data_IF_031027595941
#
_entry.id   IF_031027595941
#
_cell.length_a   1.000
_cell.length_b   1.000
_cell.length_c   1.000
_cell.angle_alpha   90.00
_cell.angle_beta   90.00
_cell.angle_gamma   90.00
#
_symmetry.space_group_name_H-M   'P 1'
#
loop_
_entity.id
_entity.type
_entity.pdbx_description
1 polymer ?
#
# COMPACT_ATOMS: atom_id res chain seq x y z
N UNK A 1 -10.26 -31.36 -10.07
CA UNK A 1 -9.53 -29.66 -10.41
C UNK A 1 -10.76 -29.06 -10.11
N UNK A 2 -11.92 -29.25 -11.51
CA UNK A 2 -13.36 -28.29 -12.13
C UNK A 2 -13.42 -27.74 -10.57
N UNK A 3 -14.29 -28.60 -9.65
CA UNK A 3 -14.88 -28.10 -8.78
C UNK A 3 -14.22 -26.86 -7.25
N UNK A 4 -12.49 -27.39 -7.64
CA UNK A 4 -11.98 -26.34 -6.76
C UNK A 4 -12.17 -24.61 -7.32
N UNK A 5 -11.88 -25.06 -8.98
CA UNK A 5 -12.10 -23.76 -9.48
C UNK A 5 -13.13 -22.50 -9.30
N UNK A 6 -14.73 -23.82 -9.37
CA UNK A 6 -15.62 -23.07 -9.56
C UNK A 6 -15.81 -22.28 -8.01
N UNK A 7 -15.45 -23.01 -6.62
CA UNK A 7 -15.43 -22.16 -5.55
C UNK A 7 -14.40 -21.26 -5.66
N UNK A 8 -13.59 -21.49 -6.19
CA UNK A 8 -12.06 -20.11 -6.12
C UNK A 8 -12.89 -19.11 -6.64
N UNK A 9 -13.75 -19.34 -7.72
CA UNK A 9 -14.38 -17.91 -8.71
C UNK A 9 -15.36 -17.42 -7.82
N UNK A 10 -16.00 -17.83 -6.76
CA UNK A 10 -17.20 -17.25 -5.74
C UNK A 10 -16.48 -16.45 -5.01
N UNK A 11 -15.30 -17.38 -3.86
CA UNK A 11 -14.75 -16.87 -2.45
C UNK A 11 -14.11 -15.67 -2.85
N UNK A 12 -13.18 -15.51 -4.09
CA UNK A 12 -12.02 -15.02 -3.75
C UNK A 12 -12.80 -13.35 -4.40
N UNK A 13 -13.54 -12.90 -5.40
CA UNK A 13 -14.45 -12.13 -5.11
C UNK A 13 -15.32 -11.58 -3.91
N UNK A 14 -16.58 -12.64 -3.21
CA UNK A 14 -16.52 -12.04 -1.75
C UNK A 14 -15.85 -11.71 -1.01
N UNK A 15 -14.60 -12.58 -0.63
CA UNK A 15 -13.49 -12.13 0.20
C UNK A 15 -12.84 -10.95 -0.23
N UNK A 16 -12.53 -10.61 -1.25
CA UNK A 16 -12.21 -9.19 -1.71
C UNK A 16 -12.83 -7.88 -1.58
N UNK A 17 -14.15 -7.94 -1.75
CA UNK A 17 -15.64 -7.49 -1.26
C UNK A 17 -15.55 -7.13 0.13
N UNK A 18 -15.55 -8.27 1.06
CA UNK A 18 -15.33 -7.82 2.43
C UNK A 18 -13.99 -7.19 2.94
N UNK A 19 -13.27 -7.36 2.68
CA UNK A 19 -11.58 -6.76 2.38
C UNK A 19 -11.95 -5.18 2.16
N UNK A 20 -12.63 -4.82 0.83
CA UNK A 20 -12.15 -3.64 0.31
C UNK A 20 -13.56 -2.50 1.54
N UNK A 21 -14.66 -3.64 2.28
CA UNK A 21 -15.53 -3.35 2.59
C UNK A 21 -14.47 -2.75 4.44
N UNK A 22 -13.78 -4.17 5.26
CA UNK A 22 -13.19 -3.47 6.18
C UNK A 22 -12.31 -2.08 5.86
N UNK A 23 -11.87 -2.20 5.01
CA UNK A 23 -10.24 -1.33 4.81
C UNK A 23 -11.40 0.16 4.43
N UNK A 24 -12.81 0.16 3.96
CA UNK A 24 -12.93 1.30 4.37
C UNK A 24 -13.90 2.07 5.53
N UNK A 25 -14.29 0.81 5.83
CA UNK A 25 -14.62 1.05 7.37
C UNK A 25 -13.66 1.84 8.39
N UNK A 26 -12.31 1.27 8.53
CA UNK A 26 -11.16 2.15 8.97
C UNK A 26 -10.20 3.29 8.01
N UNK A 27 -10.40 2.97 7.04
CA UNK A 27 -9.90 4.80 6.46
C UNK A 27 -10.97 5.62 6.58
N UNK A 28 -12.72 5.41 6.57
CA UNK A 28 -13.30 6.49 6.26
C UNK A 28 -13.37 7.48 5.14
N UNK A 29 -12.88 7.18 3.88
CA UNK A 29 -12.26 7.97 2.44
C UNK A 29 -12.41 6.59 1.88
N UNK A 30 -13.20 6.81 0.88
CA UNK A 30 -13.16 6.01 -0.44
C UNK A 30 -11.82 6.72 -1.48
N UNK A 31 -11.16 7.29 -1.16
CA UNK A 31 -10.00 7.85 -1.81
C UNK A 31 -8.81 7.07 -1.48
N UNK A 32 -8.70 6.70 0.17
CA UNK A 32 -7.60 6.02 0.68
C UNK A 32 -7.98 4.82 0.45
N UNK A 33 -9.23 4.55 0.51
CA UNK A 33 -9.47 2.87 0.50
C UNK A 33 -8.68 2.62 -1.14
N UNK A 34 -8.82 3.32 -2.16
CA UNK A 34 -8.55 3.49 -3.33
C UNK A 34 -7.27 3.37 -3.34
N UNK A 35 -6.32 4.22 -2.47
CA UNK A 35 -4.68 4.23 -2.55
C UNK A 35 -4.24 3.09 -2.07
N UNK A 36 -4.77 2.05 -1.19
CA UNK A 36 -4.60 0.73 -0.92
C UNK A 36 -4.60 0.02 -1.45
N UNK A 37 -5.67 -0.11 -2.24
CA UNK A 37 -5.85 -1.33 -2.94
C UNK A 37 -5.52 -1.18 -4.15
N UNK A 38 -4.75 -0.46 -4.64
CA UNK A 38 -3.54 0.05 -5.99
C UNK A 38 -2.30 -0.60 -5.71
N UNK A 39 -2.13 -0.96 -4.23
CA UNK A 39 -0.48 -1.74 -4.13
C UNK A 39 -1.24 -3.16 -4.68
N UNK A 40 -2.23 -4.04 -4.58
CA UNK A 40 -2.25 -4.95 -5.11
C UNK A 40 -2.16 -5.23 -6.67
N UNK A 41 -2.75 -4.66 -7.43
CA UNK A 41 -1.81 -4.81 -8.55
C UNK A 41 -0.76 -4.64 -8.92
N UNK A 42 -0.06 -3.68 -8.62
CA UNK A 42 2.09 -3.84 -8.83
C UNK A 42 2.07 -4.54 -8.00
N UNK A 43 1.49 -5.78 -6.79
CA UNK A 43 2.50 -6.18 -6.41
C UNK A 43 2.27 -7.85 -7.22
N UNK A 44 1.19 -7.91 -8.16
CA UNK A 44 0.69 -9.25 -8.67
C UNK A 44 1.61 -9.02 -9.83
N UNK A 45 1.75 -7.51 -10.34
CA UNK A 45 2.81 -7.67 -11.40
C UNK A 45 4.52 -8.26 -11.29
N UNK A 46 5.09 -8.07 -9.62
CA UNK A 46 5.94 -8.81 -9.64
C UNK A 46 5.88 -10.58 -8.93
N UNK A 47 4.70 -10.51 -8.73
CA UNK A 47 4.51 -12.06 -8.24
C UNK A 47 4.58 -12.90 -9.67
N UNK A 48 3.42 -12.56 -11.01
CA UNK A 48 3.55 -12.99 -12.07
C UNK A 48 4.79 -13.09 -12.65
N UNK A 49 6.22 -11.88 -12.61
CA UNK A 49 7.02 -11.93 -13.05
C UNK A 49 8.28 -13.14 -12.05
N UNK A 50 8.11 -13.19 -10.81
CA UNK A 50 8.68 -14.02 -10.55
C UNK A 50 8.08 -15.62 -10.20
N UNK A 51 6.71 -15.87 -10.43
CA UNK A 51 6.48 -17.13 -11.40
C UNK A 51 6.98 -17.42 -12.77
N UNK A 52 6.77 -16.52 -13.88
CA UNK A 52 8.01 -16.82 -15.40
C UNK A 52 9.12 -16.95 -15.04
N UNK A 53 9.94 -16.18 -14.16
CA UNK A 53 11.36 -16.69 -13.91
C UNK A 53 11.81 -17.82 -13.37
N UNK A 54 10.57 -18.14 -12.74
CA UNK A 54 11.10 -20.06 -11.78
C UNK A 54 10.35 -20.74 -12.84
N UNK A 55 9.57 -20.23 -14.12
CA UNK A 55 8.93 -21.26 -15.12
C UNK A 55 7.88 -21.93 -14.50
N UNK A 56 7.08 -21.57 -13.57
CA UNK A 56 5.92 -22.57 -12.74
C UNK A 56 5.04 -22.02 -13.45
N UNK A 57 3.79 -23.21 -14.01
CA UNK A 57 2.31 -22.75 -13.94
C UNK A 57 1.97 -22.42 -13.32
N UNK A 58 0.48 -21.63 -13.48
CA UNK A 58 -0.72 -21.11 -12.58
C UNK A 58 -1.16 -22.28 -11.76
N UNK A 59 -1.29 -22.49 -10.69
CA UNK A 59 -2.00 -23.81 -10.08
C UNK A 59 -2.71 -22.99 -8.67
N UNK A 60 -3.27 -24.24 -8.04
CA UNK A 60 -4.16 -23.64 -6.66
C UNK A 60 -2.93 -23.58 -5.43
N UNK A 61 -1.87 -23.74 -5.97
CA UNK A 61 -1.25 -23.35 -4.74
C UNK A 61 -0.31 -22.04 -5.18
N UNK A 62 0.37 -21.53 -6.39
CA UNK A 62 0.04 -20.19 -7.01
C UNK A 62 -0.94 -19.04 -6.52
N UNK A 63 -2.32 -19.75 -6.93
CA UNK A 63 -3.47 -18.63 -6.45
C UNK A 63 -3.18 -18.42 -4.96
N UNK A 64 -3.22 -19.70 -3.89
CA UNK A 64 -3.16 -19.27 -2.27
C UNK A 64 -2.14 -18.29 -2.02
N UNK A 65 -0.79 -18.64 -2.68
CA UNK A 65 0.31 -17.19 -2.63
C UNK A 65 0.08 -16.16 -2.76
N UNK A 66 -0.58 -15.44 -3.76
CA UNK A 66 -1.22 -14.55 -4.43
C UNK A 66 -2.32 -13.98 -3.30
N UNK A 67 -3.12 -14.83 -2.89
CA UNK A 67 -4.06 -14.35 -2.08
C UNK A 67 -3.81 -13.71 -0.66
N UNK A 68 -2.32 -14.84 -0.11
CA UNK A 68 -1.32 -14.33 1.37
C UNK A 68 -0.80 -12.66 0.49
N UNK A 69 -0.41 -12.93 -0.23
CA UNK A 69 0.18 -11.56 -0.54
C UNK A 69 -0.75 -10.35 -0.90
N UNK A 70 -1.63 -10.57 -1.39
CA UNK A 70 -2.70 -9.13 -1.50
C UNK A 70 -3.37 -8.93 -0.07
N UNK A 71 -3.69 -10.26 0.97
CA UNK A 71 -3.72 -9.60 2.29
C UNK A 71 -2.65 -9.06 2.98
N UNK A 72 -1.28 -9.20 2.92
CA UNK A 72 -0.22 -8.68 3.41
C UNK A 72 0.02 -7.01 2.87
N UNK A 73 0.00 -6.91 1.70
CA UNK A 73 -0.62 -5.46 1.03
C UNK A 73 -1.50 -4.50 1.59
N UNK A 74 -2.72 -5.42 1.70
CA UNK A 74 -3.15 -4.58 2.17
C UNK A 74 -3.20 -3.74 3.74
N UNK A 75 -2.49 -4.55 4.45
CA UNK A 75 -2.56 -4.59 5.78
C UNK A 75 -1.32 -3.17 5.92
N UNK A 76 0.25 -3.71 5.28
CA UNK A 76 0.75 -2.61 4.99
C UNK A 76 0.65 -1.43 4.71
N UNK A 77 -0.76 -1.30 3.48
CA UNK A 77 -1.12 -0.46 2.85
C UNK A 77 -1.62 0.52 3.45
N UNK A 78 -2.86 -0.09 4.18
CA UNK A 78 -3.79 0.69 5.51
C UNK A 78 -2.71 1.74 6.21
N UNK A 79 -1.23 0.42 7.43
CA UNK A 79 -0.65 1.54 8.52
C UNK A 79 0.02 2.65 7.43
N UNK A 80 0.86 2.58 6.71
CA UNK A 80 1.68 3.41 5.52
C UNK A 80 0.42 4.80 5.39
N UNK A 81 -0.72 4.49 4.89
CA UNK A 81 -1.62 5.75 4.52
C UNK A 81 -1.85 6.26 6.92
N UNK A 82 -1.90 5.55 7.21
CA UNK A 82 -2.69 6.10 8.55
C UNK A 82 -1.11 7.03 9.20
N UNK A 83 0.33 6.47 8.86
CA UNK A 83 1.70 7.19 9.09
C UNK A 83 1.34 8.50 8.18
N UNK A 84 1.10 8.64 7.14
CA UNK A 84 0.85 9.86 6.58
C UNK A 84 -0.26 10.71 6.82
N UNK A 85 -0.93 10.37 7.17
CA UNK A 85 -2.58 10.82 7.92
C UNK A 85 -2.13 11.17 9.15
N UNK A 86 -1.38 10.73 10.20
CA UNK A 86 -0.88 11.65 11.30
C UNK A 86 0.32 12.45 11.43
N UNK A 87 1.42 12.38 10.22
CA UNK A 87 2.20 13.32 10.04
C UNK A 87 1.17 14.21 9.36
N UNK A 88 0.54 14.19 8.82
CA UNK A 88 -0.32 15.63 8.00
C UNK A 88 -1.13 16.41 9.12
N UNK A 89 -1.97 15.88 9.96
CA UNK A 89 -2.44 16.18 11.01
C UNK A 89 -1.74 17.05 12.20
N UNK A 90 -0.60 16.31 12.40
CA UNK A 90 0.40 16.69 13.57
C UNK A 90 0.71 17.98 13.07
N UNK A 91 1.43 18.49 11.68
CA UNK A 91 1.76 19.66 11.14
C UNK A 91 0.88 20.65 11.05
N UNK A 92 -0.69 20.37 10.33
CA UNK A 92 -1.78 20.81 10.40
C UNK A 92 -2.24 21.59 12.43
N UNK A 93 -1.88 21.06 12.93
CA UNK A 93 -2.27 21.10 14.53
C UNK A 93 -1.21 22.30 14.68
N UNK A 94 0.30 21.94 14.21
CA UNK A 94 1.59 22.92 14.93
C UNK A 94 0.88 24.51 13.94
N UNK A 95 0.21 24.23 12.74
CA UNK A 95 0.29 25.73 12.46
C UNK A 95 1.21 25.58 11.12
N UNK A 96 1.80 24.53 10.84
CA UNK A 96 3.12 24.54 10.11
C UNK A 96 2.64 24.24 8.57
N UNK A 97 1.50 24.01 8.56
CA UNK A 97 1.09 23.56 6.64
C UNK A 97 0.69 25.22 6.13
N UNK A 98 1.49 25.78 5.59
CA UNK A 98 1.23 27.42 5.17
C UNK A 98 1.54 27.13 3.74
N UNK A 99 1.99 26.24 3.42
CA UNK A 99 2.57 26.09 1.65
C UNK A 99 2.52 24.80 1.38
N UNK A 100 2.82 24.31 0.00
CA UNK A 100 2.98 23.10 -0.32
C UNK A 100 4.34 22.44 -0.47
N UNK A 101 5.70 23.26 -0.02
CA UNK A 101 6.70 23.01 0.51
C UNK A 101 6.37 22.34 1.73
N UNK A 102 5.70 23.04 2.76
CA UNK A 102 5.43 21.78 4.15
C UNK A 102 4.80 20.71 4.26
N UNK A 103 3.87 20.94 3.07
CA UNK A 103 2.62 19.40 2.70
C UNK A 103 4.01 18.76 2.26
N UNK A 104 5.35 18.90 1.27
CA UNK A 104 5.90 17.82 0.89
C UNK A 104 6.49 17.57 2.36
N UNK A 105 7.17 18.12 3.39
CA UNK A 105 8.22 17.96 4.06
C UNK A 105 7.07 17.49 5.20
N UNK A 106 6.15 17.40 5.64
CA UNK A 106 5.58 17.04 6.26
C UNK A 106 5.10 14.82 6.00
N UNK A 107 4.91 14.77 4.34
CA UNK A 107 4.75 13.79 3.88
C UNK A 107 5.94 13.07 3.75
N UNK A 108 7.09 13.73 3.36
CA UNK A 108 8.59 12.88 3.72
C UNK A 108 8.64 12.75 5.14
N UNK A 109 8.76 13.13 6.33
CA UNK A 109 8.54 12.73 7.46
C UNK A 109 7.83 11.89 7.81
N UNK A 110 6.92 11.73 7.77
CA UNK A 110 5.49 10.77 7.09
C UNK A 110 5.97 9.19 6.71
N UNK A 111 6.47 9.13 5.53
CA UNK A 111 6.96 8.13 4.88
C UNK A 111 8.14 7.85 5.09
N UNK A 112 9.92 8.63 5.27
CA UNK A 112 10.60 8.24 6.24
C UNK A 112 10.47 7.12 7.85
N UNK A 113 9.20 7.78 8.29
CA UNK A 113 9.29 7.43 9.94
C UNK A 113 8.57 5.72 9.42
N UNK A 114 8.20 5.41 7.90
CA UNK A 114 8.18 3.87 7.82
C UNK A 114 8.70 3.39 7.12
N UNK A 115 9.89 3.52 6.49
CA UNK A 115 10.91 3.40 5.67
C UNK A 115 11.64 1.83 6.30
N UNK A 116 12.27 2.39 7.61
CA UNK A 116 12.91 1.10 8.82
C UNK A 116 11.96 0.09 8.68
N UNK A 117 11.03 0.17 9.00
CA UNK A 117 9.98 -0.89 10.04
C UNK A 117 9.20 -1.46 8.48
N UNK A 118 8.88 -1.33 7.44
CA UNK A 118 8.16 -2.07 6.09
C UNK A 118 9.68 -2.27 5.75
N UNK A 119 10.78 -1.71 5.53
CA UNK A 119 11.97 -2.77 5.08
C UNK A 119 12.34 -4.02 5.98
N UNK A 120 12.21 -4.05 6.66
CA UNK A 120 12.13 -4.60 7.96
C UNK A 120 11.37 -6.13 7.85
N UNK A 121 10.10 -5.42 7.78
CA UNK A 121 8.93 -6.49 7.44
C UNK A 121 9.16 -7.29 6.16
N UNK A 122 9.37 -6.84 5.25
CA UNK A 122 9.94 -7.45 3.53
C UNK A 122 11.12 -7.98 3.98
N UNK A 123 12.43 -7.73 4.30
CA UNK A 123 13.87 -8.62 4.55
C UNK A 123 13.28 -9.82 4.96
N UNK A 124 12.30 -9.78 6.47
CA UNK A 124 11.99 -10.78 7.38
C UNK A 124 11.19 -11.96 6.43
N UNK A 125 10.23 -11.63 5.52
CA UNK A 125 9.44 -12.21 5.06
C UNK A 125 10.41 -12.90 3.60
N UNK A 126 11.12 -11.81 2.98
CA UNK A 126 11.61 -13.04 1.89
C UNK A 126 12.65 -13.98 2.47
N UNK A 127 13.61 -13.66 3.61
CA UNK A 127 14.46 -14.46 4.18
C UNK A 127 13.98 -16.16 4.56
N UNK A 128 12.52 -15.40 5.50
CA UNK A 128 11.75 -16.99 5.80
C UNK A 128 11.24 -17.54 4.55
N UNK A 129 10.96 -17.39 3.65
CA UNK A 129 10.93 -18.02 2.17
C UNK A 129 11.76 -18.43 1.76
N UNK A 130 12.70 -18.02 1.39
CA UNK A 130 14.19 -17.99 0.34
C UNK A 130 14.87 -19.46 1.01
N UNK A 131 14.48 -20.22 1.97
CA UNK A 131 14.96 -21.60 2.36
C UNK A 131 14.13 -22.19 1.87
N UNK A 132 12.71 -22.12 1.58
CA UNK A 132 11.91 -22.93 0.99
C UNK A 132 11.73 -23.18 -0.53
N UNK A 133 12.42 -21.94 -1.10
CA UNK A 133 12.60 -22.29 -2.46
C UNK A 133 13.70 -23.27 -2.53
N UNK A 134 14.61 -23.73 -2.01
CA UNK A 134 16.11 -24.73 -1.85
C UNK A 134 15.40 -26.03 -0.99
N UNK A 135 14.53 -26.11 -0.80
CA UNK A 135 13.50 -27.55 -0.04
C UNK A 135 13.20 -28.48 -0.57
N UNK A 136 13.71 -29.80 -0.41
CA UNK A 136 13.63 -31.06 -0.99
C UNK A 136 12.40 -32.02 -0.18
N UNK A 137 11.77 -32.93 -1.15
CA UNK A 137 11.18 -33.75 -0.29
C UNK A 137 9.52 -33.35 -0.50
N UNK A 138 8.59 -34.24 0.03
CA UNK A 138 7.40 -34.57 0.02
C UNK A 138 6.85 -33.04 0.50
N UNK A 139 5.67 -32.88 -0.81
CA UNK A 139 5.24 -31.32 -0.63
C UNK A 139 6.07 -29.70 -0.57
N UNK A 140 7.42 -30.29 -0.67
CA UNK A 140 7.96 -29.30 -1.25
C UNK A 140 7.39 -28.35 -2.52
N UNK A 141 7.23 -28.73 -3.28
CA UNK A 141 6.98 -28.34 -4.91
C UNK A 141 5.61 -27.52 -4.13
N UNK A 142 4.74 -28.26 -3.72
CA UNK A 142 3.20 -27.06 -3.37
C UNK A 142 4.01 -25.69 -2.56
N UNK A 143 4.92 -26.30 -1.76
CA UNK A 143 5.55 -24.60 -0.59
C UNK A 143 5.99 -23.83 -1.79
N UNK A 144 6.97 -24.26 -2.54
CA UNK A 144 7.81 -23.28 -3.70
C UNK A 144 7.01 -22.43 -4.14
N UNK A 145 6.32 -23.13 -4.94
CA UNK A 145 4.83 -22.80 -5.52
C UNK A 145 3.52 -21.69 -5.05
N UNK A 146 4.13 -21.70 -3.89
CA UNK A 146 3.07 -20.37 -2.32
C UNK A 146 4.04 -19.50 -2.66
N UNK A 147 5.59 -20.06 -2.21
CA UNK A 147 6.13 -18.76 -1.65
C UNK A 147 7.16 -18.02 -3.27
N UNK A 148 7.16 -18.41 -3.95
CA UNK A 148 7.11 -17.97 -5.02
C UNK A 148 6.52 -16.59 -5.55
N UNK A 149 5.41 -16.50 -5.24
CA UNK A 149 4.59 -15.56 -6.31
C UNK A 149 4.79 -14.18 -4.99
N UNK A 150 4.91 -14.87 -3.72
CA UNK A 150 5.48 -13.83 -2.46
C UNK A 150 6.01 -12.90 -2.43
N UNK A 151 7.42 -13.63 -2.67
CA UNK A 151 8.88 -12.89 -2.78
C UNK A 151 8.83 -11.55 -3.67
N UNK A 152 8.56 -12.50 -4.89
CA UNK A 152 8.25 -11.53 -5.94
C UNK A 152 7.45 -10.03 -5.74
N UNK A 153 6.10 -10.74 -5.42
CA UNK A 153 4.93 -9.58 -5.00
C UNK A 153 5.66 -8.76 -3.96
N UNK A 154 6.42 -9.19 -2.88
CA UNK A 154 7.10 -8.33 -1.84
C UNK A 154 7.53 -7.18 -2.33
N UNK A 155 8.70 -7.68 -2.85
CA UNK A 155 9.80 -6.73 -3.51
C UNK A 155 8.93 -5.32 -4.30
N UNK A 156 8.22 -5.56 -5.16
CA UNK A 156 7.33 -4.59 -5.97
C UNK A 156 6.53 -3.95 -5.15
N UNK A 157 5.71 -4.46 -4.26
CA UNK A 157 4.65 -3.95 -3.47
C UNK A 157 5.83 -2.83 -2.31
N UNK A 158 6.85 -2.94 -1.92
CA UNK A 158 7.43 -2.53 -0.89
C UNK A 158 7.69 -1.44 -1.82
N UNK A 159 8.39 -1.26 -2.73
CA UNK A 159 8.97 -0.31 -3.65
C UNK A 159 7.93 0.46 -4.34
N UNK A 160 6.68 -0.01 -4.38
CA UNK A 160 4.97 0.87 -4.54
C UNK A 160 4.92 1.53 -3.84
N UNK A 161 4.80 0.95 -2.42
CA UNK A 161 4.40 1.50 -1.06
C UNK A 161 5.39 2.91 -0.53
N UNK A 162 6.70 2.55 -0.62
CA UNK A 162 7.25 3.85 -0.74
C UNK A 162 7.28 4.71 -1.29
N UNK A 163 7.41 4.44 -2.51
CA UNK A 163 7.56 5.78 -3.95
C UNK A 163 5.63 5.95 -4.16
N UNK A 164 5.30 5.55 -4.57
CA UNK A 164 4.01 5.69 -5.14
C UNK A 164 2.46 6.15 -4.15
N UNK A 165 3.02 6.06 -2.72
CA UNK A 165 2.01 6.29 -1.94
C UNK A 165 2.19 7.61 -1.51
N UNK A 166 3.02 8.27 -0.97
CA UNK A 166 3.66 9.45 -0.45
C UNK A 166 3.53 11.03 -1.85
N UNK A 167 3.58 9.95 -3.08
CA UNK A 167 3.66 10.87 -3.94
C UNK A 167 2.18 10.94 -4.43
N UNK A 168 1.08 10.32 -4.75
CA UNK A 168 -0.20 9.96 -4.22
C UNK A 168 -0.95 10.39 -3.51
N UNK A 169 -1.07 10.65 -2.43
CA UNK A 169 -0.68 11.49 -1.21
C UNK A 169 -0.74 12.77 -1.21
N UNK A 170 0.68 12.96 -1.71
CA UNK A 170 1.02 14.43 -2.05
C UNK A 170 0.22 14.97 -2.53
N UNK A 171 -0.29 14.24 -3.92
CA UNK A 171 -1.25 15.29 -5.32
C UNK A 171 -2.82 15.37 -4.73
N UNK A 172 -2.86 14.27 -3.97
CA UNK A 172 -4.53 14.30 -3.36
C UNK A 172 -4.67 15.54 -2.60
N UNK A 173 -3.94 15.26 -1.23
CA UNK A 173 -3.56 16.30 -0.35
C UNK A 173 -3.61 18.52 -1.23
N UNK A 174 -2.41 18.41 -2.31
CA UNK A 174 -2.19 19.55 -2.67
C UNK A 174 -3.49 20.35 -3.49
N UNK A 175 -4.42 19.32 -4.03
CA UNK A 175 -5.13 20.06 -4.58
C UNK A 175 -6.70 20.70 -3.11
N UNK A 176 -6.42 20.08 -2.35
CA UNK A 176 -7.14 20.21 -0.62
C UNK A 176 -6.80 22.22 -0.23
N UNK A 177 -5.24 22.41 -0.53
CA UNK A 177 -4.77 23.15 -0.33
C UNK A 177 -5.28 24.91 -1.22
N UNK A 178 -5.08 24.14 -2.79
CA UNK A 178 -5.23 24.95 -3.91
C UNK A 178 -6.92 25.72 -3.75
N UNK A 179 -7.90 24.72 -3.16
CA UNK A 179 -9.18 25.34 -2.90
C UNK A 179 -9.53 26.34 -2.09
N UNK A 180 -8.42 26.51 -0.74
CA UNK A 180 -8.67 27.19 0.72
C UNK A 180 -8.18 28.30 0.27
N UNK A 181 -7.32 28.77 -0.51
CA UNK A 181 -6.44 30.12 -0.48
C UNK A 181 -7.13 30.99 -1.39
N UNK A 182 -8.43 30.80 -1.64
CA UNK A 182 -9.33 31.66 -2.27
C UNK A 182 -10.36 32.94 -1.22
N UNK A 183 -10.24 32.84 0.06
CA UNK A 183 -10.97 34.10 1.21
C UNK A 183 -9.86 34.11 2.20
N UNK A 184 -9.25 35.56 2.41
CA UNK A 184 -8.53 35.97 2.99
C UNK A 184 -9.48 37.74 2.50
N UNK A 185 -10.35 38.30 3.07
CA UNK A 185 -10.27 39.69 2.51
C UNK A 185 -8.67 40.27 3.20
N UNK A 186 -7.69 41.12 2.13
CA UNK A 186 -7.06 42.03 2.47
C UNK A 186 -7.69 43.23 3.48
N UNK A 187 -7.10 42.66 4.79
CA UNK A 187 -7.33 43.95 5.78
C UNK A 187 -6.96 45.33 5.42
N UNK A 188 -7.99 46.14 4.75
CA UNK A 188 -7.05 47.34 4.36
C UNK A 188 -6.81 48.13 5.51
N UNK A 189 -5.16 48.71 5.63
CA UNK A 189 -4.98 49.52 6.80
C UNK A 189 -5.72 51.20 6.78
N UNK A 190 -6.97 51.14 6.95
CA UNK A 190 -7.58 52.24 6.71
C UNK A 190 -7.12 53.29 8.10
N UNK A 191 -6.44 54.52 7.35
CA UNK A 191 -6.08 56.08 7.51
C UNK A 191 -6.39 56.17 9.44
N UNK A 192 -5.21 55.91 9.89
CA UNK A 192 -5.30 57.29 11.14
C UNK A 192 -4.35 58.05 10.53
N UNK A 193 -5.13 59.10 10.63
CA UNK A 193 -4.67 60.85 10.56
C UNK A 193 -5.80 61.41 10.41
N UNK A 194 -5.11 62.46 11.06
CA UNK A 194 -5.18 63.00 13.00
C UNK A 194 -5.98 63.62 13.06
#
# INVERSE_FOLDING_TARGET
MQRAQQRLMIVIPLTLLIIIFIIHLNTKSWIKTAIVLLAVPFSLVGAFWMIHLVGYNLSVAVWVGIIALAGLDAETGVVMLLYLDLAYADWKKQGRLNSTTDLRDAIYHGAVTRVRPKAMTAAVIIAGLMPILWSHGAGADVMKRIATPMIGGVVTSTIMELLVYPAIFFLWRQRGLSGGSKSLPRSTPEALAP
#
